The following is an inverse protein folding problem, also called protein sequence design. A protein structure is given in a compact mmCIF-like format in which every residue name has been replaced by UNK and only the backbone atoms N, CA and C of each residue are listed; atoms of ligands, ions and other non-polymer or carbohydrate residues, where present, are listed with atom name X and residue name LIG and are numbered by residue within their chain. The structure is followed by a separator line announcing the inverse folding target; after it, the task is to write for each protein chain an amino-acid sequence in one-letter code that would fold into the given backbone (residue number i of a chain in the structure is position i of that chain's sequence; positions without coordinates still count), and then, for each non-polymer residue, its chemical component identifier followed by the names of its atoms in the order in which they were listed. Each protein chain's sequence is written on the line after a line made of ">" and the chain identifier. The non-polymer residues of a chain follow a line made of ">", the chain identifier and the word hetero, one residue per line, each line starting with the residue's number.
data_IF_597158198461
#
_entry.id   IF_597158198461
#
_cell.length_a   1.000
_cell.length_b   1.000
_cell.length_c   1.000
_cell.angle_alpha   90.00
_cell.angle_beta   90.00
_cell.angle_gamma   90.00
#
_symmetry.space_group_name_H-M   'P 1'
#
loop_
_entity.id
_entity.type
_entity.pdbx_description
1 polymer ?
#
# COMPACT_ATOMS: atom_id res chain seq x y z
N UNK A 1 28.76 15.11 -14.54
CA UNK A 1 28.64 16.86 -14.24
C UNK A 1 27.06 16.14 -13.78
N UNK A 2 26.92 16.72 -12.33
CA UNK A 2 25.67 16.89 -11.98
C UNK A 2 24.60 17.84 -13.05
N UNK A 3 23.57 17.21 -13.54
CA UNK A 3 22.72 17.68 -14.53
C UNK A 3 22.36 19.20 -14.21
N UNK A 4 22.17 19.45 -12.83
CA UNK A 4 21.82 21.38 -12.73
C UNK A 4 23.04 21.89 -11.97
N UNK A 5 24.21 20.87 -11.76
CA UNK A 5 25.04 21.25 -10.84
C UNK A 5 24.60 22.24 -9.75
N UNK A 6 23.91 21.50 -9.01
CA UNK A 6 23.04 22.30 -7.61
C UNK A 6 24.53 21.94 -6.92
N UNK A 7 24.40 22.86 -6.06
CA UNK A 7 25.11 22.21 -4.47
C UNK A 7 24.44 22.03 -3.82
N UNK A 8 25.01 20.80 -2.29
CA UNK A 8 24.05 20.52 -1.63
C UNK A 8 22.80 21.12 -1.06
N UNK A 9 23.38 22.76 -0.59
CA UNK A 9 22.57 23.59 0.10
C UNK A 9 21.53 23.92 -0.83
N UNK A 10 21.65 23.95 -2.42
CA UNK A 10 20.76 24.19 -3.65
C UNK A 10 19.98 22.83 -3.52
N UNK A 11 20.33 21.89 -3.44
CA UNK A 11 19.01 20.94 -3.13
C UNK A 11 18.09 20.85 -2.08
N UNK A 12 18.52 21.69 -0.99
CA UNK A 12 17.43 21.90 0.23
C UNK A 12 16.49 22.60 -0.10
N UNK A 13 16.86 23.71 -0.94
CA UNK A 13 16.19 25.00 -1.36
C UNK A 13 15.54 24.91 -2.22
N UNK A 14 15.63 24.58 -3.24
CA UNK A 14 15.22 24.22 -5.29
C UNK A 14 14.31 23.06 -4.85
N UNK A 15 15.22 22.11 -4.45
CA UNK A 15 14.60 20.78 -5.09
C UNK A 15 13.11 20.66 -4.17
N UNK A 16 12.10 20.06 -4.63
CA UNK A 16 10.81 19.53 -3.88
C UNK A 16 10.35 18.05 -4.25
N UNK A 17 10.39 17.26 -3.73
CA UNK A 17 9.82 15.95 -3.59
C UNK A 17 8.73 15.82 -3.63
N UNK A 18 7.84 15.24 -4.54
CA UNK A 18 6.47 15.53 -4.28
C UNK A 18 5.81 13.57 -4.40
N UNK A 19 4.93 13.04 -3.87
CA UNK A 19 4.64 11.56 -3.95
C UNK A 19 3.10 11.51 -3.84
N UNK A 20 2.74 10.93 -4.62
CA UNK A 20 1.11 10.75 -4.68
C UNK A 20 0.69 9.32 -3.36
N UNK A 21 1.07 10.00 -2.43
CA UNK A 21 1.29 9.03 -1.17
C UNK A 21 2.50 8.42 -0.28
N UNK A 22 2.23 7.44 0.45
CA UNK A 22 3.67 7.34 1.14
C UNK A 22 3.11 5.65 1.83
N UNK A 23 3.80 4.86 1.87
CA UNK A 23 4.33 3.66 2.63
C UNK A 23 5.05 3.79 4.08
N UNK A 24 4.35 2.42 4.52
CA UNK A 24 5.76 2.34 5.92
C UNK A 24 7.30 2.30 5.44
N UNK A 25 7.91 2.34 6.29
CA UNK A 25 9.91 1.63 5.84
C UNK A 25 10.04 0.17 5.60
N UNK A 26 8.90 -0.46 6.06
CA UNK A 26 8.83 -2.14 5.87
C UNK A 26 8.49 -2.51 4.59
N UNK A 27 7.72 -1.85 4.16
CA UNK A 27 6.69 -2.03 3.24
C UNK A 27 7.23 -1.74 1.44
N UNK A 28 7.48 -2.72 0.47
CA UNK A 28 7.85 -2.40 -0.50
C UNK A 28 6.56 -1.83 -1.30
N UNK A 29 7.28 -0.59 -2.44
CA UNK A 29 6.71 -0.45 -3.98
C UNK A 29 6.98 -0.89 -4.64
N UNK A 30 5.97 -2.01 -5.25
CA UNK A 30 6.58 -3.20 -6.21
C UNK A 30 5.65 -2.78 -7.70
N UNK A 31 5.75 -3.73 -9.35
CA UNK A 31 4.22 -2.98 -10.11
C UNK A 31 5.09 -1.94 -11.06
N UNK A 32 3.90 -1.26 -10.90
CA UNK A 32 4.29 -0.02 -11.91
C UNK A 32 5.02 1.40 -10.79
N UNK A 33 5.14 0.85 -9.57
CA UNK A 33 5.74 1.52 -8.53
C UNK A 33 4.53 2.89 -8.32
N UNK A 34 4.90 4.00 -7.23
CA UNK A 34 4.02 4.73 -6.87
C UNK A 34 4.87 6.23 -7.82
N UNK A 35 3.93 6.63 -8.50
CA UNK A 35 4.23 8.30 -9.09
C UNK A 35 4.60 9.31 -8.20
N UNK A 36 5.65 9.78 -8.57
CA UNK A 36 6.20 10.78 -7.47
C UNK A 36 6.42 12.36 -9.01
N UNK A 37 6.59 13.60 -8.29
CA UNK A 37 7.26 14.84 -9.09
C UNK A 37 8.34 15.52 -8.36
N UNK A 38 9.33 15.69 -8.94
CA UNK A 38 10.16 16.66 -8.59
C UNK A 38 10.01 18.44 -9.20
N UNK A 39 9.73 19.04 -8.00
CA UNK A 39 9.62 20.52 -8.11
C UNK A 39 11.10 21.48 -8.31
N UNK A 40 11.90 21.85 -9.39
CA UNK A 40 13.20 22.23 -9.10
C UNK A 40 12.99 23.66 -9.56
N UNK A 41 13.04 24.73 -8.48
CA UNK A 41 12.87 26.17 -8.28
C UNK A 41 14.37 26.83 -9.05
N UNK A 42 14.01 27.86 -9.66
CA UNK A 42 14.77 28.96 -10.72
C UNK A 42 15.71 27.94 -11.85
N UNK A 43 15.02 27.09 -12.70
CA UNK A 43 15.72 26.21 -13.32
C UNK A 43 16.49 26.91 -14.27
N UNK A 44 18.09 26.89 -14.50
CA UNK A 44 18.93 27.98 -15.45
C UNK A 44 18.44 27.23 -16.57
N UNK A 45 17.84 26.02 -17.06
CA UNK A 45 17.54 25.03 -18.36
C UNK A 45 16.52 24.14 -17.91
N UNK A 46 16.36 23.71 -19.39
CA UNK A 46 15.52 22.13 -19.32
C UNK A 46 17.03 21.11 -19.19
N UNK A 47 16.44 19.93 -18.80
CA UNK A 47 17.15 18.68 -19.13
C UNK A 47 16.47 18.02 -20.39
N UNK A 48 17.49 17.44 -21.47
CA UNK A 48 16.91 16.63 -22.45
C UNK A 48 16.49 14.98 -21.74
N UNK A 49 16.35 14.33 -22.90
CA UNK A 49 15.68 13.27 -22.53
C UNK A 49 16.71 12.46 -22.17
N UNK A 50 18.13 12.57 -22.61
CA UNK A 50 18.76 11.84 -22.09
C UNK A 50 19.62 12.03 -20.62
N UNK A 51 19.32 12.88 -20.39
CA UNK A 51 19.95 13.51 -19.52
C UNK A 51 18.90 13.10 -18.08
N UNK A 52 17.71 13.40 -18.41
CA UNK A 52 16.46 12.03 -17.28
C UNK A 52 16.74 10.46 -17.35
N UNK A 53 17.03 10.39 -19.03
CA UNK A 53 17.25 8.97 -18.73
C UNK A 53 18.02 8.24 -17.98
N UNK A 54 19.33 9.46 -18.28
CA UNK A 54 20.89 9.05 -17.28
C UNK A 54 20.45 9.03 -15.65
N UNK A 55 19.69 10.21 -15.07
CA UNK A 55 19.08 10.41 -13.79
C UNK A 55 18.21 9.45 -13.29
N UNK A 56 17.48 8.96 -14.23
CA UNK A 56 16.52 7.89 -13.66
C UNK A 56 17.83 6.21 -13.42
N UNK A 57 18.86 5.85 -14.82
CA UNK A 57 19.88 4.37 -14.56
C UNK A 57 20.61 5.56 -13.02
N UNK A 58 21.08 6.31 -12.90
CA UNK A 58 22.08 6.26 -11.57
C UNK A 58 21.26 6.14 -10.19
N UNK A 59 20.00 6.32 -10.26
CA UNK A 59 19.57 6.34 -9.10
C UNK A 59 19.05 5.30 -8.64
N UNK A 60 18.99 4.26 -10.18
CA UNK A 60 18.64 2.73 -10.34
C UNK A 60 19.65 1.79 -9.85
N UNK A 61 20.83 2.27 -9.92
CA UNK A 61 21.98 1.55 -9.58
C UNK A 61 21.71 0.75 -8.48
N UNK A 62 21.24 1.11 -7.13
CA UNK A 62 21.20 0.47 -6.20
C UNK A 62 20.58 -0.62 -5.64
N UNK A 63 19.41 -0.81 -6.88
CA UNK A 63 18.53 -1.75 -6.78
C UNK A 63 17.06 -1.61 -6.11
N UNK A 64 17.95 -0.60 -4.60
CA UNK A 64 16.96 -0.52 -3.76
C UNK A 64 15.76 0.72 -3.78
N UNK A 65 15.96 1.54 -4.77
CA UNK A 65 14.75 2.12 -6.03
C UNK A 65 15.06 1.76 -6.87
N UNK A 66 13.87 1.70 -7.66
CA UNK A 66 13.83 1.60 -9.40
C UNK A 66 13.38 2.99 -9.82
N UNK A 67 13.44 3.77 -10.88
CA UNK A 67 12.96 4.71 -11.51
C UNK A 67 12.50 4.39 -13.06
N UNK A 68 11.75 4.36 -13.11
CA UNK A 68 11.05 3.87 -14.25
C UNK A 68 11.36 4.65 -16.01
N UNK A 69 10.90 5.79 -14.87
CA UNK A 69 11.18 7.34 -16.63
C UNK A 69 10.76 8.84 -15.64
N UNK A 70 11.29 9.80 -16.27
CA UNK A 70 11.11 10.76 -15.84
C UNK A 70 10.45 11.74 -17.45
N UNK A 71 9.35 12.57 -17.00
CA UNK A 71 8.71 13.52 -17.74
C UNK A 71 8.57 14.68 -17.59
N UNK A 72 8.53 15.57 -18.38
CA UNK A 72 7.82 17.05 -18.12
C UNK A 72 6.80 17.02 -17.75
N UNK A 73 6.23 18.00 -16.48
CA UNK A 73 4.89 18.04 -16.08
C UNK A 73 4.64 19.18 -16.16
N UNK A 74 3.12 19.65 -16.27
CA UNK A 74 2.49 20.99 -16.49
C UNK A 74 2.04 21.03 -14.94
N UNK A 75 1.33 22.35 -14.51
CA UNK A 75 0.66 22.61 -13.42
C UNK A 75 -0.81 21.07 -13.35
N UNK A 76 -1.13 21.55 -13.94
CA UNK A 76 -2.56 20.27 -13.92
C UNK A 76 -2.38 19.21 -13.50
N UNK A 77 -0.88 18.79 -14.41
CA UNK A 77 -0.63 17.02 -14.37
C UNK A 77 -0.18 17.02 -12.60
N UNK A 78 0.68 18.03 -11.86
CA UNK A 78 0.35 18.42 -9.95
C UNK A 78 -0.69 17.55 -9.75
N UNK A 79 -1.65 18.50 -10.34
CA UNK A 79 -3.32 18.44 -9.28
C UNK A 79 -3.55 17.00 -9.36
N UNK A 80 -3.64 16.52 -10.23
CA UNK A 80 -3.97 14.99 -11.18
C UNK A 80 -3.08 14.26 -9.82
N UNK A 81 -1.97 14.53 -9.43
CA UNK A 81 -0.86 13.67 -8.40
C UNK A 81 -1.49 13.66 -6.97
N UNK A 82 -1.89 15.06 -6.77
CA UNK A 82 -2.75 15.10 -4.99
C UNK A 82 -4.14 14.35 -5.26
N UNK A 83 -4.42 14.70 -6.01
CA UNK A 83 -6.32 14.19 -6.67
C UNK A 83 -5.83 12.68 -6.12
N UNK A 84 -5.15 11.86 -6.77
CA UNK A 84 -4.76 10.83 -6.37
C UNK A 84 -4.41 9.73 -5.41
N UNK A 85 -3.73 10.48 -4.57
CA UNK A 85 -3.23 10.06 -3.28
C UNK A 85 -4.97 9.95 -2.80
N UNK A 86 -5.44 10.99 -2.60
CA UNK A 86 -7.15 11.00 -2.08
C UNK A 86 -8.00 9.80 -2.52
N UNK A 87 -8.31 9.40 -4.03
CA UNK A 87 -9.41 9.03 -4.45
C UNK A 87 -8.96 7.43 -5.20
N UNK A 88 -7.60 7.73 -5.10
CA UNK A 88 -7.20 6.06 -6.02
C UNK A 88 -7.19 4.74 -5.06
N UNK A 89 -7.32 3.94 -5.79
CA UNK A 89 -7.46 2.57 -4.81
C UNK A 89 -5.87 1.89 -5.24
N UNK A 90 -5.60 1.54 -3.86
CA UNK A 90 -4.17 0.57 -3.75
C UNK A 90 -4.35 -0.63 -3.68
N UNK A 91 -3.68 -1.89 -4.58
CA UNK A 91 -3.99 -3.24 -4.47
C UNK A 91 -2.44 -3.67 -3.61
N UNK A 92 -2.79 -4.92 -2.85
CA UNK A 92 -1.65 -4.75 -1.50
C UNK A 92 -1.20 -6.58 -2.15
N UNK A 93 -0.20 -7.08 -1.74
CA UNK A 93 -0.46 -8.61 -1.17
C UNK A 93 0.84 -8.36 0.39
N UNK A 94 0.16 -9.25 1.40
CA UNK A 94 0.31 -9.53 2.35
C UNK A 94 0.35 -10.60 2.64
N UNK A 95 1.73 -11.13 3.11
CA UNK A 95 2.24 -12.16 4.33
C UNK A 95 1.85 -12.23 5.57
N UNK A 96 0.59 -13.34 5.53
CA UNK A 96 -0.06 -13.40 6.87
C UNK A 96 -0.01 -14.87 7.94
N UNK A 97 0.54 -14.43 9.16
CA UNK A 97 0.43 -15.46 9.64
C UNK A 97 -0.89 -15.23 10.29
N UNK A 98 -1.12 -16.96 10.69
CA UNK A 98 -2.61 -17.27 11.64
C UNK A 98 -2.11 -17.80 13.33
N UNK A 99 -1.90 -17.21 14.07
CA UNK A 99 -1.55 -17.12 15.74
C UNK A 99 -2.47 -17.92 16.19
N UNK A 100 -3.53 -17.91 16.41
CA UNK A 100 -4.59 -18.45 16.77
C UNK A 100 -5.82 -20.20 16.08
N UNK A 101 -6.26 -20.58 16.91
CA UNK A 101 -6.86 -21.57 16.31
C UNK A 101 -8.60 -20.48 15.67
N UNK A 102 -8.91 -20.71 14.44
CA UNK A 102 -10.37 -20.00 13.96
C UNK A 102 -11.30 -20.71 14.53
N UNK A 103 -12.57 -19.91 14.01
CA UNK A 103 -13.85 -20.74 14.63
C UNK A 103 -14.19 -22.17 13.05
N UNK A 104 -13.41 -22.15 12.56
CA UNK A 104 -13.39 -23.38 11.50
C UNK A 104 -12.89 -24.60 12.13
N UNK A 105 -11.50 -24.07 13.28
CA UNK A 105 -10.79 -25.71 13.59
C UNK A 105 -11.68 -26.49 14.19
N UNK A 106 -11.64 -27.87 13.83
CA UNK A 106 -12.59 -28.41 15.00
C UNK A 106 -12.14 -29.03 16.05
N UNK A 107 -10.01 -29.31 15.65
CA UNK A 107 -9.48 -29.46 16.87
C UNK A 107 -8.94 -28.81 17.56
N UNK A 108 -9.27 -27.70 18.47
CA UNK A 108 -8.12 -26.96 18.96
C UNK A 108 -7.21 -27.50 19.92
N UNK A 109 -6.32 -28.39 19.92
CA UNK A 109 -5.30 -29.08 20.42
C UNK A 109 -4.28 -29.47 19.58
N UNK A 110 -4.45 -29.32 17.92
CA UNK A 110 -3.49 -29.48 17.36
C UNK A 110 -2.62 -28.01 16.88
N UNK A 111 -1.42 -28.46 16.43
CA UNK A 111 -0.66 -27.01 15.98
C UNK A 111 -1.60 -26.01 15.27
N UNK A 112 -1.13 -24.60 15.50
CA UNK A 112 -2.10 -23.75 14.47
C UNK A 112 -2.11 -23.62 13.14
N UNK A 113 -2.92 -23.84 12.29
CA UNK A 113 -2.35 -24.00 11.15
C UNK A 113 -3.89 -23.46 9.96
N UNK A 114 -3.54 -22.67 8.62
CA UNK A 114 -4.24 -21.99 7.64
C UNK A 114 -4.88 -23.67 7.42
N UNK A 115 -6.47 -23.50 7.09
CA UNK A 115 -7.19 -24.58 6.66
C UNK A 115 -7.71 -23.94 5.28
N UNK A 116 -8.02 -24.98 4.46
CA UNK A 116 -8.64 -24.53 3.61
C UNK A 116 -10.10 -24.00 3.97
N UNK A 117 -10.67 -24.46 4.71
CA UNK A 117 -12.34 -23.54 4.92
C UNK A 117 -11.68 -21.56 5.55
N UNK A 118 -10.61 -21.89 6.15
CA UNK A 118 -10.40 -20.63 6.42
C UNK A 118 -10.32 -19.46 5.01
N UNK A 119 -9.65 -20.04 4.40
CA UNK A 119 -9.49 -19.87 2.66
C UNK A 119 -10.53 -19.33 2.38
N UNK A 120 -11.16 -20.50 2.03
CA UNK A 120 -12.40 -20.33 1.13
C UNK A 120 -13.67 -19.54 2.16
N UNK A 121 -13.35 -19.53 3.40
CA UNK A 121 -14.45 -18.56 4.42
C UNK A 121 -13.27 -16.57 3.78
N UNK A 122 -12.21 -16.66 3.86
CA UNK A 122 -12.06 -15.50 3.56
C UNK A 122 -12.15 -14.51 1.64
N UNK A 123 -11.85 -16.10 0.94
CA UNK A 123 -12.13 -15.54 -0.67
C UNK A 123 -13.76 -15.31 -0.91
N UNK A 124 -14.50 -15.98 0.05
CA UNK A 124 -16.36 -15.82 -0.18
C UNK A 124 -16.91 -14.94 0.94
N UNK A 125 -15.87 -14.00 1.82
CA UNK A 125 -16.18 -13.06 2.72
C UNK A 125 -16.94 -12.02 2.22
N UNK A 126 -18.10 -11.27 2.46
CA UNK A 126 -18.80 -9.70 1.76
C UNK A 126 -19.74 -9.56 2.69
N UNK A 127 -19.97 -8.36 3.26
CA UNK A 127 -20.72 -7.80 4.21
C UNK A 127 -21.67 -6.60 3.49
N UNK A 128 -21.73 -6.43 2.24
CA UNK A 128 -22.19 -5.65 1.50
C UNK A 128 -23.25 -6.73 0.34
N UNK A 129 -24.08 -5.42 -0.20
CA UNK A 129 -24.96 -6.45 -1.41
C UNK A 129 -24.32 -6.92 -2.41
N UNK A 130 -24.64 -8.18 -3.33
CA UNK A 130 -23.91 -8.64 -4.17
C UNK A 130 -23.32 -8.01 -5.15
N UNK A 131 -24.36 -7.08 -5.83
CA UNK A 131 -23.48 -5.98 -6.85
C UNK A 131 -23.12 -4.94 -6.21
N UNK A 132 -22.99 -4.74 -5.11
CA UNK A 132 -22.22 -3.39 -4.40
C UNK A 132 -20.62 -3.87 -4.78
N UNK A 133 -20.07 -2.73 -5.75
CA UNK A 133 -18.79 -2.94 -5.80
C UNK A 133 -17.84 -2.75 -4.79
N UNK A 134 -18.00 -2.51 -3.56
CA UNK A 134 -17.77 -2.87 -2.42
C UNK A 134 -17.77 -3.50 -2.16
N UNK A 135 -16.47 -4.53 -1.42
CA UNK A 135 -16.86 -6.11 -1.09
C UNK A 135 -17.34 -5.97 0.46
N UNK A 136 -16.45 -5.36 1.17
CA UNK A 136 -16.15 -5.13 2.64
C UNK A 136 -16.44 -3.42 3.25
N UNK A 137 -17.47 -3.26 3.78
CA UNK A 137 -17.24 -2.00 4.28
C UNK A 137 -16.83 -2.43 6.05
N UNK A 138 -15.23 -1.12 6.32
CA UNK A 138 -14.65 -1.48 7.46
C UNK A 138 -14.84 -0.21 8.47
N UNK A 139 -14.89 0.14 9.61
CA UNK A 139 -14.77 1.18 10.27
C UNK A 139 -13.20 1.21 10.94
N UNK A 140 -12.19 2.08 10.81
CA UNK A 140 -10.89 2.29 11.16
C UNK A 140 -10.64 3.48 11.94
N UNK A 141 -10.61 3.19 13.33
CA UNK A 141 -9.87 4.81 13.83
C UNK A 141 -8.22 4.72 13.83
N UNK A 142 -8.01 5.77 13.63
CA UNK A 142 -6.78 6.45 13.24
C UNK A 142 -5.77 5.08 14.16
N UNK A 143 -4.62 4.65 13.64
CA UNK A 143 -4.07 3.23 14.04
C UNK A 143 -3.34 3.97 15.01
N UNK A 144 -3.31 3.24 16.36
CA UNK A 144 -2.41 4.00 17.61
C UNK A 144 -1.02 4.10 16.79
N UNK A 145 0.05 3.38 16.12
CA UNK A 145 1.11 3.79 15.64
C UNK A 145 1.11 5.27 14.93
N UNK A 146 0.22 5.57 14.34
CA UNK A 146 0.13 6.91 13.86
C UNK A 146 -0.33 7.95 15.16
N UNK A 147 -0.95 7.62 15.73
CA UNK A 147 -1.42 8.66 16.95
C UNK A 147 -0.09 10.07 17.30
N UNK A 148 0.83 9.76 17.28
CA UNK A 148 1.68 10.75 17.53
C UNK A 148 1.66 12.21 16.57
N UNK A 149 1.54 11.76 15.50
CA UNK A 149 1.16 12.69 13.96
C UNK A 149 0.15 12.65 13.69
N UNK A 150 -1.16 12.13 13.60
CA UNK A 150 -2.21 12.03 13.11
C UNK A 150 -3.27 12.79 14.34
N UNK A 151 -4.65 13.35 14.11
CA UNK A 151 -5.68 13.30 15.12
C UNK A 151 -6.23 11.94 15.10
N UNK A 152 -6.69 11.27 16.37
CA UNK A 152 -7.83 10.25 16.89
C UNK A 152 -9.14 10.62 15.90
N UNK A 153 -9.31 9.81 14.22
CA UNK A 153 -10.73 9.94 14.21
C UNK A 153 -10.70 8.81 13.80
N UNK A 154 -12.42 8.02 13.42
CA UNK A 154 -13.03 7.24 12.66
C UNK A 154 -13.62 7.33 11.53
N UNK A 155 -13.24 6.73 10.66
CA UNK A 155 -12.97 6.89 9.46
C UNK A 155 -14.27 5.54 8.69
N UNK A 156 -14.92 5.64 7.94
CA UNK A 156 -15.53 4.18 6.76
C UNK A 156 -13.90 4.22 6.23
N UNK A 157 -13.98 2.98 5.69
CA UNK A 157 -13.04 2.53 4.49
C UNK A 157 -13.63 1.20 3.72
N UNK A 158 -13.31 0.88 2.67
CA UNK A 158 -13.69 -0.23 1.81
C UNK A 158 -12.70 -1.12 1.29
N UNK A 159 -12.86 -2.23 1.38
CA UNK A 159 -12.11 -3.41 0.70
C UNK A 159 -13.00 -3.90 -0.42
N UNK A 160 -12.17 -3.76 -1.80
CA UNK A 160 -12.99 -3.68 -3.16
C UNK A 160 -12.78 -5.01 -3.83
N UNK A 161 -11.70 -5.63 -3.18
CA UNK A 161 -11.30 -7.31 -3.21
C UNK A 161 -10.56 -7.96 -2.60
N UNK A 162 -10.79 -9.01 -2.47
CA UNK A 162 -9.62 -9.70 -1.13
C UNK A 162 -9.93 -11.30 -1.64
N UNK A 163 -8.26 -11.75 -1.93
CA UNK A 163 -8.17 -13.01 -2.34
C UNK A 163 -7.03 -13.57 -1.27
N UNK A 164 -7.33 -14.93 -0.87
CA UNK A 164 -6.43 -15.74 -0.34
C UNK A 164 -5.91 -16.99 -0.68
N UNK A 165 -4.66 -17.45 -0.12
CA UNK A 165 -4.09 -18.71 -0.67
C UNK A 165 -3.17 -19.10 0.24
N UNK A 166 -3.11 -20.42 0.72
CA UNK A 166 -2.44 -21.00 1.59
C UNK A 166 -0.70 -20.83 0.67
N UNK A 167 0.07 -20.80 1.89
CA UNK A 167 1.68 -20.69 1.46
C UNK A 167 2.48 -22.30 1.77
N UNK A 168 2.30 -23.02 0.62
CA UNK A 168 3.20 -24.49 0.41
C UNK A 168 4.21 -24.23 1.85
N UNK A 169 3.62 -25.64 2.07
CA UNK A 169 4.96 -26.47 3.46
C UNK A 169 5.36 -25.37 4.88
N UNK A 170 4.37 -23.86 5.03
CA UNK A 170 4.69 -22.88 6.12
C UNK A 170 2.80 -23.20 6.39
N UNK A 171 2.62 -24.08 7.05
CA UNK A 171 1.36 -24.34 7.81
C UNK A 171 0.44 -23.29 8.44
N UNK A 172 1.58 -22.35 8.79
CA UNK A 172 0.45 -20.97 9.64
C UNK A 172 0.47 -19.84 8.91
N UNK A 173 1.06 -20.08 7.78
CA UNK A 173 1.49 -18.87 6.55
C UNK A 173 -0.10 -19.18 5.46
N UNK A 174 -0.59 -17.95 5.28
CA UNK A 174 -0.84 -17.50 3.97
C UNK A 174 -0.76 -16.06 3.39
N UNK A 175 -1.45 -15.92 1.94
CA UNK A 175 -0.59 -14.49 0.97
C UNK A 175 -2.31 -14.16 0.98
N UNK A 176 -2.22 -12.54 0.86
CA UNK A 176 -3.24 -12.15 0.84
C UNK A 176 -3.62 -11.11 -0.09
N UNK A 177 -4.10 -10.75 -0.82
CA UNK A 177 -4.12 -10.00 -2.16
C UNK A 177 -5.39 -9.24 -1.81
N UNK A 178 -5.69 -7.82 -1.06
CA UNK A 178 -6.39 -6.80 -0.84
C UNK A 178 -6.28 -5.60 -1.80
N UNK A 179 -7.18 -5.44 -2.21
CA UNK A 179 -7.30 -3.97 -3.21
C UNK A 179 -8.08 -3.42 -1.87
N UNK A 180 -7.89 -1.99 -1.95
CA UNK A 180 -8.63 -0.84 -0.92
C UNK A 180 -8.98 0.46 -1.35
N UNK A 181 -9.87 0.68 -1.19
CA UNK A 181 -9.94 2.60 -1.15
C UNK A 181 -8.80 3.38 -0.82
N UNK A 182 -8.54 4.74 -0.89
CA UNK A 182 -7.57 5.20 -0.52
C UNK A 182 -7.68 5.36 0.94
N UNK A 183 -6.19 5.47 1.79
CA UNK A 183 -6.09 5.87 3.41
C UNK A 183 -6.59 4.38 3.75
N UNK A 184 -6.87 3.44 3.35
CA UNK A 184 -7.22 1.99 3.69
C UNK A 184 -5.85 1.77 4.83
N UNK A 185 -5.65 1.55 6.29
CA UNK A 185 -4.72 1.01 6.83
C UNK A 185 -4.69 -0.79 7.08
N UNK A 186 -4.55 -1.04 5.71
CA UNK A 186 -4.15 -2.58 5.66
C UNK A 186 -3.14 -3.55 7.04
N UNK A 187 -2.37 -3.14 7.18
CA UNK A 187 -2.10 -4.16 8.54
C UNK A 187 -3.26 -4.09 9.24
N UNK A 188 -3.71 -2.53 9.92
CA UNK A 188 -4.75 -2.89 10.89
C UNK A 188 -6.21 -3.53 10.39
N UNK A 189 -6.29 -3.38 9.08
CA UNK A 189 -7.43 -4.51 8.42
C UNK A 189 -7.24 -5.70 8.67
N UNK A 190 -5.86 -6.61 8.67
CA UNK A 190 -5.72 -7.90 8.95
C UNK A 190 -5.71 -7.82 10.77
N UNK A 191 -5.07 -7.06 11.48
CA UNK A 191 -4.77 -7.36 13.06
C UNK A 191 -6.27 -7.42 13.77
N UNK A 192 -6.97 -6.04 13.59
CA UNK A 192 -7.76 -5.51 13.75
C UNK A 192 -7.54 -4.47 15.32
N UNK A 193 -6.59 -4.14 15.35
CA UNK A 193 -5.39 -3.61 16.28
C UNK A 193 -6.16 -3.28 17.68
N UNK A 194 -6.73 -4.06 18.29
CA UNK A 194 -7.14 -4.27 19.61
C UNK A 194 -8.48 -3.96 19.35
N UNK A 195 -9.64 -4.42 18.35
CA UNK A 195 -10.77 -3.57 17.76
C UNK A 195 -11.02 -2.51 17.45
N UNK A 196 -10.14 -1.73 17.00
CA UNK A 196 -9.74 -0.34 16.79
C UNK A 196 -10.24 -0.62 15.11
N UNK A 197 -10.31 -1.39 14.27
CA UNK A 197 -10.83 -1.77 12.97
C UNK A 197 -11.85 -2.51 13.32
N UNK A 198 -12.82 -2.66 12.74
CA UNK A 198 -13.84 -3.65 12.37
C UNK A 198 -14.68 -2.98 11.19
N UNK A 199 -15.19 -4.53 10.80
CA UNK A 199 -14.81 -6.19 10.95
C UNK A 199 -13.11 -5.94 10.33
N UNK A 200 -12.35 -6.52 11.00
CA UNK A 200 -11.16 -6.83 10.41
C UNK A 200 -10.96 -8.05 10.47
N UNK A 201 -10.10 -9.38 9.28
CA UNK A 201 -9.90 -10.11 9.04
C UNK A 201 -9.83 -11.19 10.67
N UNK A 202 -8.61 -10.98 11.46
CA UNK A 202 -9.14 -11.45 12.71
C UNK A 202 -10.51 -11.49 13.24
N UNK A 203 -11.52 -10.43 13.32
CA UNK A 203 -12.76 -10.68 13.79
C UNK A 203 -13.44 -11.96 12.94
N UNK A 204 -12.95 -11.85 11.21
CA UNK A 204 -13.85 -12.43 10.78
C UNK A 204 -13.86 -14.14 11.03
N UNK A 205 -12.68 -14.41 11.20
CA UNK A 205 -12.21 -15.70 11.53
C UNK A 205 -12.23 -16.05 12.82
N UNK A 206 -12.36 -15.05 14.00
CA UNK A 206 -12.33 -15.34 15.13
C UNK A 206 -10.79 -16.09 15.49
N UNK A 207 -10.22 -15.66 14.83
CA UNK A 207 -8.80 -15.45 15.17
C UNK A 207 -7.89 -14.29 15.44
N UNK A 208 -6.26 -14.59 16.03
CA UNK A 208 -5.60 -13.38 15.87
C UNK A 208 -4.78 -14.40 14.84
N UNK A 209 -4.69 -12.96 13.84
CA UNK A 209 -4.15 -12.64 12.59
C UNK A 209 -2.98 -11.47 12.73
N UNK A 210 -1.91 -12.26 12.21
CA UNK A 210 -0.93 -10.57 11.72
C UNK A 210 0.19 -10.94 11.13
N UNK A 211 0.54 -10.01 10.33
CA UNK A 211 0.94 -9.66 8.85
C UNK A 211 2.16 -9.53 9.49
N UNK A 212 3.49 -10.09 8.72
CA UNK A 212 4.89 -10.31 8.33
C UNK A 212 5.52 -9.57 7.40
N UNK A 213 4.47 -9.23 6.33
CA UNK A 213 5.86 -8.74 4.94
C UNK A 213 4.71 -8.17 4.32
N UNK A 214 4.10 -6.50 4.20
CA UNK A 214 3.18 -5.98 3.00
C UNK A 214 3.88 -5.37 2.00
N UNK A 215 3.59 -5.29 0.82
CA UNK A 215 3.91 -5.10 -0.24
C UNK A 215 2.58 -3.95 -1.55
N UNK A 216 3.17 -3.41 -1.67
CA UNK A 216 1.70 -2.28 -2.73
C UNK A 216 2.54 -2.69 -4.32
N UNK A 217 1.35 -3.74 -4.56
CA UNK A 217 1.66 -4.12 -6.25
C UNK A 217 0.95 -3.49 -6.96
N UNK A 218 0.28 -2.41 -6.56
CA UNK A 218 -0.42 -1.75 -8.12
C UNK A 218 -1.13 -0.05 -6.85
N UNK A 219 -1.00 0.58 -7.71
CA UNK A 219 -1.12 2.14 -7.25
C UNK A 219 -1.83 2.18 -8.68
N UNK A 220 -3.41 2.48 -8.26
CA UNK A 220 -4.29 2.88 -9.55
C UNK A 220 -4.62 4.37 -10.21
N UNK A 221 -3.50 4.21 -10.76
CA UNK A 221 -3.20 5.74 -10.80
C UNK A 221 -2.51 6.02 -12.18
N UNK A 222 -3.32 6.41 -13.42
CA UNK A 222 -2.63 6.56 -14.52
C UNK A 222 -1.78 7.85 -14.45
N UNK A 223 -0.71 8.23 -14.02
CA UNK A 223 -0.47 9.35 -14.31
C UNK A 223 1.51 8.80 -13.67
N UNK A 224 2.52 9.17 -14.38
CA UNK A 224 2.27 10.68 -15.46
C UNK A 224 1.69 10.02 -16.85
N UNK A 225 1.43 11.30 -17.49
CA UNK A 225 1.10 10.70 -19.27
C UNK A 225 2.14 9.77 -18.94
N UNK A 226 1.99 8.80 -20.11
CA UNK A 226 3.34 7.46 -20.99
C UNK A 226 3.34 8.62 -21.52
#
# INVERSE_FOLDING_TARGET
>A
MYAFSLSDSDVETRLKFISAGREDVDVRCLGDGRPFAIEISDPIRQLTSEELNGACAEVSKSGDVIVKYLTYLTKDDLIQLKKGEETKCKTYEALCIKLTHSKFDDNKTESVKVTQEDIDYINNYRNTETDDPVRIQITQKTPIRVLHRRPLLTRKREILDLQARIVPDQPQLFLLSIRTSAGTYVKEYVHGELARTHPSLSHALNADIDLLALDVTQVHLEWPPK
#
